data_IF_523300871440
#
_entry.id   IF_523300871440
#
_cell.length_a   1.000
_cell.length_b   1.000
_cell.length_c   1.000
_cell.angle_alpha   90.00
_cell.angle_beta   90.00
_cell.angle_gamma   90.00
#
_symmetry.space_group_name_H-M   'P 1'
#
loop_
_entity.id
_entity.type
_entity.pdbx_description
1 polymer ?
#
# COMPACT_ATOMS: atom_id res chain seq x y z
N UNK A 1 2.47 -9.02 -16.74
CA UNK A 1 3.87 -9.30 -15.82
C UNK A 1 5.00 -8.98 -16.87
N UNK A 2 6.08 -7.81 -16.26
CA UNK A 2 7.06 -7.52 -16.92
C UNK A 2 8.32 -7.80 -15.91
N UNK A 3 8.63 -8.53 -16.56
CA UNK A 3 10.57 -8.59 -16.05
C UNK A 3 11.84 -7.77 -15.86
N UNK A 4 12.14 -6.72 -15.25
CA UNK A 4 13.07 -5.45 -15.89
C UNK A 4 14.15 -5.83 -15.19
N UNK A 5 15.27 -5.20 -15.71
CA UNK A 5 16.85 -4.87 -14.83
C UNK A 5 16.71 -4.19 -13.41
N UNK A 6 17.52 -4.82 -13.06
CA UNK A 6 17.26 -3.56 -11.27
C UNK A 6 18.47 -2.26 -11.52
N UNK A 7 17.91 -1.27 -12.75
CA UNK A 7 18.79 0.05 -12.90
C UNK A 7 17.62 0.93 -13.19
N UNK A 8 17.57 1.90 -13.07
CA UNK A 8 16.79 3.29 -12.50
C UNK A 8 16.38 3.55 -13.89
N UNK A 9 17.00 3.11 -15.00
CA UNK A 9 16.44 3.54 -15.97
C UNK A 9 15.02 2.58 -16.56
N UNK A 10 15.66 1.13 -16.03
CA UNK A 10 14.88 -0.27 -15.98
C UNK A 10 13.59 -0.17 -14.98
N UNK A 11 13.90 0.85 -14.04
CA UNK A 11 12.96 1.26 -12.91
C UNK A 11 11.60 2.16 -13.77
N UNK A 12 12.01 3.40 -14.38
CA UNK A 12 11.36 4.22 -14.67
C UNK A 12 10.62 3.61 -15.88
N UNK A 13 10.83 2.50 -17.02
CA UNK A 13 10.20 1.76 -18.12
C UNK A 13 9.12 0.93 -17.33
N UNK A 14 9.34 0.52 -16.41
CA UNK A 14 8.43 -0.46 -15.68
C UNK A 14 7.00 0.00 -15.51
N UNK A 15 7.25 1.45 -14.13
CA UNK A 15 6.37 2.20 -14.12
C UNK A 15 5.47 2.79 -15.42
N UNK A 16 6.43 3.03 -16.00
CA UNK A 16 5.36 3.34 -17.69
C UNK A 16 4.68 2.26 -17.88
N UNK A 17 5.56 1.31 -18.25
CA UNK A 17 4.80 -0.08 -18.41
C UNK A 17 3.40 -0.43 -17.90
N UNK A 18 3.34 -0.24 -16.51
CA UNK A 18 2.37 -0.43 -15.25
C UNK A 18 1.34 0.74 -15.66
N UNK A 19 1.57 1.93 -16.19
CA UNK A 19 0.39 2.77 -16.98
C UNK A 19 0.18 2.00 -17.79
N UNK A 20 0.90 1.78 -19.08
CA UNK A 20 0.26 1.02 -19.80
C UNK A 20 -0.58 0.13 -20.07
N UNK A 21 -0.91 -0.61 -18.78
CA UNK A 21 -1.90 -1.63 -18.97
C UNK A 21 -1.33 -3.15 -18.00
N UNK A 22 -0.08 -3.02 -17.65
CA UNK A 22 0.85 -3.66 -17.23
C UNK A 22 0.40 -4.76 -16.01
N UNK A 23 0.28 -6.01 -15.47
CA UNK A 23 -0.33 -5.84 -14.09
C UNK A 23 0.48 -6.16 -13.28
N UNK A 24 1.83 -5.92 -13.30
CA UNK A 24 2.65 -6.69 -12.78
C UNK A 24 4.11 -6.50 -13.16
N UNK A 25 5.06 -5.70 -12.26
CA UNK A 25 6.83 -5.89 -12.31
C UNK A 25 7.61 -6.74 -11.12
N UNK A 26 8.32 -7.53 -12.11
CA UNK A 26 9.21 -7.87 -11.26
C UNK A 26 11.25 -7.90 -11.85
N UNK A 27 11.43 -8.38 -11.00
CA UNK A 27 13.15 -8.15 -11.37
C UNK A 27 13.51 -9.74 -11.71
N UNK A 28 14.36 -9.33 -12.41
CA UNK A 28 15.32 -10.25 -13.25
C UNK A 28 16.02 -10.70 -12.39
N UNK A 29 16.25 -12.01 -11.86
CA UNK A 29 17.80 -12.81 -10.48
C UNK A 29 18.89 -11.80 -10.65
N UNK A 30 18.96 -11.91 -9.22
CA UNK A 30 20.48 -11.01 -8.71
C UNK A 30 20.78 -11.40 -7.58
N UNK A 31 21.93 -10.78 -7.09
CA UNK A 31 21.97 -10.61 -5.64
C UNK A 31 21.26 -10.87 -4.52
N UNK A 32 20.51 -9.99 -4.51
CA UNK A 32 19.13 -9.88 -3.56
C UNK A 32 18.41 -10.89 -3.57
N UNK A 33 17.36 -12.13 -4.81
CA UNK A 33 16.93 -13.34 -4.65
C UNK A 33 17.38 -14.26 -5.70
N UNK A 34 17.58 -15.08 -4.53
CA UNK A 34 18.21 -16.27 -5.27
C UNK A 34 16.95 -16.91 -6.53
N UNK A 35 17.32 -17.86 -7.43
CA UNK A 35 16.71 -18.00 -8.91
C UNK A 35 15.25 -18.78 -8.11
N UNK A 36 15.03 -19.85 -7.26
CA UNK A 36 14.57 -20.20 -6.27
C UNK A 36 13.21 -19.43 -6.08
N UNK A 37 13.64 -18.07 -4.54
CA UNK A 37 13.02 -17.25 -4.35
C UNK A 37 12.10 -16.28 -5.95
N UNK A 38 13.01 -16.27 -6.88
CA UNK A 38 12.33 -15.81 -7.61
C UNK A 38 11.28 -16.67 -8.89
N UNK A 39 11.60 -17.65 -9.06
CA UNK A 39 10.47 -18.89 -9.44
C UNK A 39 9.19 -18.76 -8.82
N UNK A 40 8.57 -19.08 -7.70
CA UNK A 40 8.23 -18.89 -6.60
C UNK A 40 7.21 -17.35 -6.88
N UNK A 41 7.72 -16.48 -7.24
CA UNK A 41 7.53 -14.98 -7.41
C UNK A 41 6.30 -15.12 -8.91
N UNK A 42 7.47 -15.41 -9.50
CA UNK A 42 6.95 -15.41 -10.96
C UNK A 42 5.70 -16.54 -10.74
N UNK A 43 5.40 -17.68 -10.48
CA UNK A 43 4.29 -18.25 -10.12
C UNK A 43 3.24 -17.40 -9.99
N UNK A 44 3.18 -16.92 -8.96
CA UNK A 44 2.48 -16.00 -8.03
C UNK A 44 1.99 -14.93 -9.04
N UNK A 45 2.83 -14.16 -9.67
CA UNK A 45 2.79 -13.09 -10.61
C UNK A 45 1.83 -13.82 -11.54
N UNK A 46 1.98 -14.83 -12.22
CA UNK A 46 1.60 -15.32 -13.33
C UNK A 46 -0.04 -15.81 -13.14
N UNK A 47 -0.37 -16.20 -11.87
CA UNK A 47 -1.47 -16.79 -11.35
C UNK A 47 -2.10 -15.76 -11.05
N UNK A 48 -1.57 -14.56 -10.52
CA UNK A 48 -2.39 -13.11 -10.40
C UNK A 48 -3.12 -12.21 -12.00
N UNK A 49 -2.24 -12.85 -12.98
CA UNK A 49 -1.99 -11.95 -14.19
C UNK A 49 -3.27 -12.99 -14.99
N UNK A 50 -3.54 -14.55 -14.73
CA UNK A 50 -4.87 -15.17 -14.90
C UNK A 50 -5.62 -15.11 -14.18
N UNK A 51 -5.93 -14.41 -13.28
CA UNK A 51 -7.09 -14.07 -12.99
C UNK A 51 -7.63 -12.59 -12.45
N UNK A 52 -7.13 -11.09 -13.54
CA UNK A 52 -6.97 -9.90 -13.64
C UNK A 52 -8.78 -9.80 -14.39
N UNK A 53 -9.25 -9.53 -13.66
CA UNK A 53 -10.49 -8.83 -14.30
C UNK A 53 -9.76 -7.23 -15.07
N UNK A 54 -9.68 -7.01 -16.60
CA UNK A 54 -9.39 -6.06 -17.23
C UNK A 54 -10.98 -5.47 -17.20
N UNK A 55 -10.62 -4.35 -16.08
CA UNK A 55 -12.38 -3.10 -16.55
C UNK A 55 -11.64 -2.90 -17.69
N UNK A 56 -13.13 -3.17 -18.52
CA UNK A 56 -13.33 -2.64 -19.44
C UNK A 56 -13.84 -0.97 -19.19
N UNK A 57 -12.30 -0.37 -19.98
CA UNK A 57 -12.46 1.14 -20.11
C UNK A 57 -13.66 1.34 -20.95
N UNK A 58 -15.00 1.88 -19.85
CA UNK A 58 -15.56 3.01 -20.60
C UNK A 58 -15.33 4.35 -20.08
N UNK A 59 -14.53 4.52 -21.73
CA UNK A 59 -14.47 6.06 -21.40
C UNK A 59 -15.70 6.83 -21.10
N UNK A 60 -15.70 7.50 -20.28
CA UNK A 60 -16.96 8.55 -19.56
C UNK A 60 -16.43 8.96 -18.34
N UNK A 61 -16.20 9.45 -17.85
CA UNK A 61 -16.24 10.86 -18.33
C UNK A 61 -15.52 11.60 -17.50
N UNK A 62 -15.07 13.07 -18.05
CA UNK A 62 -14.28 14.04 -17.84
C UNK A 62 -14.93 14.12 -15.84
N UNK A 63 -13.47 14.01 -15.07
CA UNK A 63 -13.36 14.32 -13.66
C UNK A 63 -13.46 15.66 -13.67
N UNK A 64 -14.99 16.16 -13.27
CA UNK A 64 -15.63 17.30 -13.13
C UNK A 64 -16.64 16.92 -11.84
N UNK A 65 -15.28 16.46 -10.77
CA UNK A 65 -16.04 16.86 -9.23
C UNK A 65 -15.26 17.39 -8.67
N UNK A 66 -14.80 18.40 -9.25
CA UNK A 66 -13.60 19.18 -7.18
C UNK A 66 -14.74 18.95 -6.32
N UNK A 67 -14.29 18.15 -5.33
CA UNK A 67 -15.32 17.69 -4.49
C UNK A 67 -14.65 19.46 -3.34
N UNK A 68 -15.73 20.46 -3.42
CA UNK A 68 -14.75 21.29 -2.17
C UNK A 68 -14.55 20.35 -0.91
N UNK A 69 -12.86 20.87 -0.80
CA UNK A 69 -12.49 20.39 0.37
C UNK A 69 -13.65 20.70 1.65
N UNK A 70 -13.79 19.44 1.93
CA UNK A 70 -14.52 19.72 3.03
C UNK A 70 -13.58 19.84 4.39
N UNK A 71 -13.38 21.16 4.95
CA UNK A 71 -12.38 21.48 6.15
C UNK A 71 -13.04 20.93 7.26
N UNK A 72 -12.00 19.20 7.05
CA UNK A 72 -12.15 18.62 8.13
C UNK A 72 -11.25 19.19 9.05
N UNK A 73 -12.16 19.85 10.59
CA UNK A 73 -11.63 20.53 12.16
C UNK A 73 -11.46 19.90 12.48
N UNK A 74 -9.87 20.45 12.99
CA UNK A 74 -8.71 19.96 13.56
C UNK A 74 -9.10 19.66 15.05
N UNK A 75 -10.51 19.01 15.44
CA UNK A 75 -10.82 19.56 16.76
C UNK A 75 -10.35 17.92 17.50
N UNK A 76 -9.55 16.94 16.63
CA UNK A 76 -9.52 15.72 17.27
C UNK A 76 -8.02 15.51 17.28
N UNK A 77 -7.04 15.76 18.82
CA UNK A 77 -6.00 16.19 18.80
C UNK A 77 -4.71 13.92 19.12
N UNK A 78 -5.58 13.37 18.44
CA UNK A 78 -5.10 12.24 18.28
C UNK A 78 -4.18 12.11 17.03
N UNK A 79 -2.80 12.02 17.54
CA UNK A 79 -1.83 11.62 15.51
C UNK A 79 -2.10 9.93 14.95
N UNK A 80 -3.57 9.89 14.63
CA UNK A 80 -4.00 9.19 13.85
C UNK A 80 -2.81 9.14 12.66
N UNK A 81 -2.57 7.55 12.27
CA UNK A 81 -1.78 7.05 11.47
C UNK A 81 -2.60 6.19 10.62
N UNK A 82 -2.19 6.41 9.26
CA UNK A 82 -3.12 5.09 8.03
C UNK A 82 -1.92 4.26 8.11
N UNK A 83 -2.21 3.23 8.15
CA UNK A 83 -1.39 1.78 7.62
C UNK A 83 -2.19 1.18 6.20
N UNK A 84 -1.44 1.15 5.07
CA UNK A 84 -1.99 0.72 4.01
C UNK A 84 -1.27 -0.31 3.35
N UNK A 85 -1.94 -1.92 3.08
CA UNK A 85 -0.93 -2.52 1.91
C UNK A 85 -1.98 -3.18 0.97
N UNK A 86 -0.46 -3.31 0.12
CA UNK A 86 -1.23 -3.61 -1.27
C UNK A 86 -0.46 -3.96 -2.38
N UNK A 87 -0.12 -4.95 -3.23
CA UNK A 87 0.12 -6.30 -4.20
C UNK A 87 -0.11 -5.82 -5.60
N UNK A 88 -0.55 -7.10 -6.52
CA UNK A 88 -0.78 -6.46 -8.14
C UNK A 88 -1.79 -5.92 -7.83
N UNK A 89 -1.71 -4.78 -9.22
CA UNK A 89 -3.00 -3.90 -8.64
C UNK A 89 -2.82 -2.64 -7.92
N UNK A 90 -1.79 -2.94 -6.85
CA UNK A 90 -1.74 -1.89 -6.10
C UNK A 90 -1.17 -0.67 -6.39
N UNK A 91 -0.22 -0.65 -7.45
CA UNK A 91 0.36 0.61 -7.98
C UNK A 91 -0.26 1.72 -8.27
N UNK A 92 -1.88 0.86 -9.17
CA UNK A 92 -2.38 1.99 -9.43
C UNK A 92 -3.93 2.36 -8.99
N UNK A 93 -4.35 1.14 -7.70
CA UNK A 93 -4.73 1.64 -6.65
C UNK A 93 -4.21 2.79 -5.50
N UNK A 94 -2.83 2.78 -5.31
CA UNK A 94 -2.25 3.64 -4.21
C UNK A 94 -2.40 5.00 -5.18
N UNK A 95 -2.05 5.12 -6.32
CA UNK A 95 -2.50 6.51 -7.04
C UNK A 95 -3.78 6.98 -7.04
N UNK A 96 -4.42 6.24 -7.49
CA UNK A 96 -6.10 6.74 -7.18
C UNK A 96 -6.42 6.83 -5.94
N UNK A 97 -5.93 6.44 -4.72
CA UNK A 97 -6.07 6.41 -3.56
C UNK A 97 -5.38 7.85 -3.02
N UNK A 98 -4.28 8.14 -3.18
CA UNK A 98 -3.28 9.03 -2.80
C UNK A 98 -3.42 10.78 -3.52
N UNK A 99 -4.04 10.55 -4.87
CA UNK A 99 -4.17 11.60 -5.40
C UNK A 99 -5.19 12.57 -5.16
N UNK A 100 -6.35 11.78 -4.74
CA UNK A 100 -7.48 12.54 -3.72
C UNK A 100 -6.82 12.88 -2.21
N UNK A 101 -6.04 12.67 -1.75
CA UNK A 101 -5.56 13.48 -0.58
C UNK A 101 -5.31 14.75 -0.26
N UNK A 102 -6.23 15.73 0.57
CA UNK A 102 -5.23 16.62 0.91
C UNK A 102 -4.26 17.14 1.54
N UNK A 103 -3.56 18.06 1.39
CA UNK A 103 -1.98 17.93 2.59
C UNK A 103 -1.95 18.29 3.97
N UNK A 104 -3.23 18.28 4.24
CA UNK A 104 -3.05 18.16 5.88
C UNK A 104 -3.84 16.60 6.38
N UNK A 105 -4.03 15.85 5.35
CA UNK A 105 -4.09 14.29 5.38
C UNK A 105 -2.93 13.86 6.95
N UNK A 106 -3.43 12.80 8.19
CA UNK A 106 -2.84 12.01 8.45
C UNK A 106 -1.92 11.49 8.14
N UNK A 107 -0.63 11.29 9.00
CA UNK A 107 0.30 10.26 8.46
C UNK A 107 0.17 9.07 8.25
N UNK A 108 0.56 8.34 6.67
CA UNK A 108 0.65 7.08 5.76
C UNK A 108 1.64 6.84 5.94
N UNK A 109 1.76 5.00 6.20
CA UNK A 109 2.81 3.74 5.95
C UNK A 109 1.98 3.11 5.10
N UNK A 110 3.02 2.96 4.15
CA UNK A 110 2.53 2.06 2.92
C UNK A 110 3.69 1.40 2.56
N UNK A 111 2.94 -0.64 2.48
CA UNK A 111 3.72 -1.74 1.99
C UNK A 111 3.32 -2.09 0.50
N UNK A 112 3.86 -1.70 -0.11
CA UNK A 112 3.48 -2.61 -1.63
C UNK A 112 4.62 -3.37 -1.94
N UNK A 113 4.16 -4.73 -2.24
CA UNK A 113 4.87 -5.75 -2.82
C UNK A 113 5.84 -5.16 -4.12
N UNK A 114 6.66 -4.94 -3.81
CA UNK A 114 7.65 -4.43 -4.83
C UNK A 114 9.39 -4.45 -4.89
N UNK A 115 9.81 -4.49 -6.12
CA UNK A 115 11.28 -4.92 -5.81
C UNK A 115 11.87 -3.82 -5.51
N UNK A 116 13.17 -3.45 -4.68
CA UNK A 116 14.38 -2.65 -3.81
C UNK A 116 14.72 -1.45 -4.95
N UNK A 117 14.61 -2.22 -6.39
CA UNK A 117 14.86 -0.22 -7.53
C UNK A 117 13.33 0.10 -7.71
N UNK A 118 12.11 -0.27 -7.58
CA UNK A 118 11.28 0.26 -8.26
C UNK A 118 10.85 1.15 -7.18
N UNK A 119 10.65 1.15 -5.69
CA UNK A 119 10.08 1.19 -4.83
C UNK A 119 10.23 2.92 -4.53
N UNK A 120 11.60 3.08 -4.92
CA UNK A 120 11.75 4.86 -4.66
C UNK A 120 11.49 5.46 -5.97
N UNK A 121 11.39 4.67 -7.22
CA UNK A 121 11.32 5.29 -8.27
C UNK A 121 9.66 5.66 -8.32
N UNK A 122 8.97 4.27 -7.97
CA UNK A 122 7.43 4.71 -7.34
C UNK A 122 7.06 5.58 -6.67
N UNK A 123 7.53 5.50 -5.17
CA UNK A 123 7.64 7.07 -4.24
C UNK A 123 7.73 8.39 -5.34
N UNK A 124 8.83 8.84 -5.97
CA UNK A 124 9.05 10.17 -6.17
C UNK A 124 8.37 10.22 -7.65
N UNK A 125 7.44 9.26 -8.13
CA UNK A 125 6.48 9.88 -9.33
C UNK A 125 5.05 9.81 -8.35
N UNK A 126 4.84 9.17 -7.31
CA UNK A 126 3.46 9.97 -6.61
C UNK A 126 3.79 11.01 -5.69
N UNK A 127 4.46 11.53 -5.36
CA UNK A 127 5.12 12.64 -5.00
C UNK A 127 4.91 13.58 -5.62
N UNK A 128 5.27 13.53 -7.08
CA UNK A 128 4.86 14.63 -8.03
C UNK A 128 3.36 14.77 -8.45
N UNK A 129 2.50 13.59 -8.12
CA UNK A 129 0.86 13.58 -8.91
C UNK A 129 0.54 13.73 -7.37
N UNK A 130 0.65 13.46 -6.20
CA UNK A 130 -0.15 14.04 -5.04
C UNK A 130 0.23 15.47 -4.08
N UNK A 131 -0.87 15.72 -3.56
CA UNK A 131 -0.62 17.31 -2.68
C UNK A 131 0.18 16.50 -1.50
N UNK A 132 -0.19 15.49 -0.64
CA UNK A 132 0.81 15.25 0.33
C UNK A 132 2.07 14.89 0.12
N UNK A 133 3.50 14.99 0.88
CA UNK A 133 4.87 14.70 0.05
C UNK A 133 4.63 13.23 0.08
N UNK A 134 5.17 12.72 -0.39
CA UNK A 134 5.29 11.13 -0.56
C UNK A 134 6.73 10.79 -0.66
N UNK A 135 7.59 9.77 0.09
CA UNK A 135 8.73 9.23 -0.36
C UNK A 135 8.96 8.17 -0.14
N UNK A 136 9.89 7.33 -0.68
CA UNK A 136 10.56 6.00 0.02
C UNK A 136 10.84 5.89 1.57
N UNK A 137 10.89 5.41 2.70
CA UNK A 137 11.36 5.43 4.17
C UNK A 137 12.18 5.18 4.48
N UNK A 138 12.95 5.85 4.90
CA UNK A 138 14.03 5.63 5.58
C UNK A 138 14.10 5.53 6.93
N UNK A 139 15.31 4.66 7.46
CA UNK A 139 14.60 4.36 8.98
C UNK A 139 14.58 5.52 10.42
N UNK A 140 14.30 5.63 10.86
CA UNK A 140 13.62 6.79 12.29
C UNK A 140 12.70 7.75 11.30
N UNK A 141 12.19 7.42 10.13
CA UNK A 141 11.81 8.78 9.26
C UNK A 141 10.07 8.92 10.40
N UNK A 142 9.73 10.17 11.11
CA UNK A 142 8.77 10.43 11.32
C UNK A 142 7.37 10.26 10.27
N UNK A 143 6.34 9.69 11.29
CA UNK A 143 5.06 9.15 10.46
C UNK A 143 4.71 11.04 11.01
N UNK A 144 3.93 12.10 10.11
CA UNK A 144 3.55 13.20 10.59
C UNK A 144 2.42 13.24 9.44
N UNK A 145 1.76 14.22 10.03
CA UNK A 145 0.37 14.88 8.84
C UNK A 145 1.01 15.51 7.28
N UNK A 146 0.32 15.06 6.40
CA UNK A 146 0.76 15.93 5.14
C UNK A 146 2.58 14.69 4.54
N UNK A 147 2.04 13.39 5.31
CA UNK A 147 3.39 12.88 4.59
C UNK A 147 2.99 10.92 4.52
N UNK A 148 3.50 10.79 3.14
CA UNK A 148 3.46 9.36 2.80
C UNK A 148 4.72 8.50 2.71
N UNK A 149 4.67 7.51 3.85
CA UNK A 149 6.07 6.72 3.57
C UNK A 149 5.77 5.80 2.73
N UNK A 150 6.73 4.73 2.07
CA UNK A 150 6.57 3.98 1.37
C UNK A 150 7.60 2.95 1.59
N UNK A 151 7.74 1.82 1.81
CA UNK A 151 8.16 0.58 2.50
C UNK A 151 9.50 0.43 1.17
N UNK A 152 10.72 0.36 1.37
CA UNK A 152 11.92 0.39 1.01
C UNK A 152 11.68 -1.10 0.32
N UNK A 153 11.32 -1.49 -1.04
CA UNK A 153 11.99 -3.11 -1.84
C UNK A 153 13.14 -3.48 -0.68
N UNK A 154 12.63 -4.96 -0.34
CA UNK A 154 13.70 -6.25 0.15
C UNK A 154 14.42 -5.97 1.51
N UNK A 155 13.47 -4.69 2.13
CA UNK A 155 13.63 -4.26 3.62
C UNK A 155 11.97 -4.71 4.33
N UNK A 156 11.50 -5.10 5.82
CA UNK A 156 10.85 -4.35 6.37
C UNK A 156 10.69 -3.15 6.82
N UNK A 157 9.28 -2.57 6.84
CA UNK A 157 9.16 -1.42 7.45
C UNK A 157 8.16 -1.31 8.41
N UNK A 158 8.30 -1.35 9.83
CA UNK A 158 7.50 -1.39 11.08
C UNK A 158 6.89 -0.14 11.54
N UNK A 159 6.52 0.39 12.44
CA UNK A 159 5.75 1.21 13.02
C UNK A 159 6.49 1.39 14.42
N UNK A 160 6.79 2.35 14.99
CA UNK A 160 7.38 1.99 16.26
C UNK A 160 7.10 3.27 16.79
N UNK A 161 6.97 4.13 18.40
CA UNK A 161 6.63 4.61 18.96
C UNK A 161 7.63 5.47 20.01
N UNK A 162 8.12 6.68 19.95
CA UNK A 162 8.37 6.87 20.87
C UNK A 162 7.54 8.37 21.52
N UNK A 163 7.46 8.22 22.70
CA UNK A 163 6.69 9.25 23.61
C UNK A 163 5.70 9.57 23.03
N UNK A 164 4.96 10.65 22.52
CA UNK A 164 4.19 11.30 21.28
C UNK A 164 4.57 10.91 20.00
N UNK A 165 5.88 11.03 19.04
CA UNK A 165 6.08 10.76 18.03
C UNK A 165 5.73 9.14 17.31
N UNK A 166 5.37 8.88 16.42
CA UNK A 166 5.26 8.04 15.20
C UNK A 166 6.69 8.01 14.50
N UNK A 167 7.29 7.00 14.63
CA UNK A 167 8.08 6.86 13.08
C UNK A 167 8.27 5.55 12.49
N UNK A 168 9.22 5.53 11.64
CA UNK A 168 8.96 4.44 10.97
C UNK A 168 10.78 3.44 11.23
N UNK A 169 10.67 2.26 11.37
CA UNK A 169 12.01 1.39 12.02
C UNK A 169 11.97 0.60 10.08
N UNK A 170 13.20 0.24 9.87
CA UNK A 170 13.41 -0.16 8.32
C UNK A 170 14.59 -1.43 8.59
N UNK A 171 14.05 -2.39 9.03
CA UNK A 171 14.50 -3.80 8.84
C UNK A 171 15.05 -4.50 7.62
N UNK A 172 16.65 -5.01 7.69
CA UNK A 172 16.72 -6.32 7.18
C UNK A 172 15.81 -8.07 8.01
N UNK A 173 15.13 -8.84 7.98
CA UNK A 173 14.59 -9.97 8.48
C UNK A 173 14.38 -11.23 6.91
N UNK A 174 14.08 -12.15 7.92
CA UNK A 174 13.35 -13.18 6.48
C UNK A 174 12.07 -12.70 6.24
N UNK A 175 11.91 -13.45 5.17
CA UNK A 175 10.62 -13.25 4.07
C UNK A 175 9.13 -13.58 5.23
N UNK A 176 8.48 -12.95 5.18
CA UNK A 176 6.98 -13.02 5.76
C UNK A 176 6.05 -13.09 4.64
N UNK A 177 5.04 -14.24 4.86
CA UNK A 177 4.02 -14.48 3.70
C UNK A 177 4.69 -14.46 2.27
N UNK A 178 5.98 -14.87 2.73
CA UNK A 178 7.38 -14.72 1.05
C UNK A 178 7.37 -13.66 0.98
N UNK A 179 6.79 -12.70 1.13
CA UNK A 179 7.34 -10.84 1.04
C UNK A 179 7.76 -10.67 1.86
N UNK A 180 8.85 -9.83 1.14
CA UNK A 180 10.01 -8.14 1.85
C UNK A 180 10.02 -7.13 1.10
N UNK A 181 9.38 -6.18 1.10
CA UNK A 181 8.37 -5.77 2.96
C UNK A 181 7.20 -6.71 2.71
N UNK A 182 6.74 -7.24 3.78
CA UNK A 182 5.38 -7.99 3.86
C UNK A 182 4.38 -7.04 4.68
N UNK A 183 3.19 -6.66 4.50
CA UNK A 183 2.08 -6.35 5.12
C UNK A 183 1.64 -6.53 6.54
N UNK A 184 1.75 -7.41 6.69
CA UNK A 184 1.37 -8.28 7.97
C UNK A 184 2.78 -7.67 8.71
N UNK A 185 3.88 -7.54 8.57
CA UNK A 185 4.66 -6.86 9.36
C UNK A 185 4.54 -6.03 9.96
N UNK A 186 4.09 -4.85 8.94
CA UNK A 186 3.63 -3.26 9.10
C UNK A 186 2.31 -3.48 10.32
N UNK A 187 1.71 -3.64 9.49
CA UNK A 187 0.25 -4.04 10.25
C UNK A 187 0.02 -4.23 12.02
N UNK A 188 0.72 -5.63 12.39
CA UNK A 188 1.20 -6.36 13.49
C UNK A 188 1.75 -5.17 14.15
N UNK A 189 2.65 -4.23 13.51
CA UNK A 189 3.67 -3.06 14.18
C UNK A 189 3.00 -2.15 14.47
N UNK A 190 2.06 -1.91 13.47
CA UNK A 190 0.69 -0.47 13.68
C UNK A 190 -0.22 -1.27 14.57
N UNK A 191 -0.50 -2.32 15.05
CA UNK A 191 -1.64 -2.75 16.16
C UNK A 191 -1.26 -2.45 17.36
N UNK A 192 -0.02 -2.79 17.16
CA UNK A 192 0.76 -3.02 18.62
C UNK A 192 1.03 -1.30 19.19
N UNK A 193 1.56 -0.62 18.22
CA UNK A 193 2.13 1.05 18.50
C UNK A 193 0.90 1.75 18.41
N UNK A 194 0.10 1.67 17.63
CA UNK A 194 -0.85 2.72 17.59
C UNK A 194 -2.21 2.21 18.09
N UNK A 195 -2.44 1.21 18.20
CA UNK A 195 -4.05 0.00 18.09
C UNK A 195 -5.29 1.22 17.68
N UNK A 196 -6.17 1.39 18.36
CA UNK A 196 -7.28 2.20 18.17
C UNK A 196 -6.70 3.86 17.29
N UNK A 197 -5.48 3.90 17.10
CA UNK A 197 -5.51 5.34 16.97
C UNK A 197 -5.02 5.15 15.34
N UNK A 198 -5.08 3.79 14.79
CA UNK A 198 -4.43 3.40 13.23
C UNK A 198 -6.05 3.24 12.45
N UNK A 199 -6.10 3.25 11.39
CA UNK A 199 -6.77 2.99 10.68
C UNK A 199 -5.79 2.15 9.42
N UNK A 200 -6.48 0.74 9.11
CA UNK A 200 -5.70 -0.59 8.39
C UNK A 200 -6.49 0.16 7.37
N UNK A 201 -5.70 -0.20 5.80
CA UNK A 201 -6.46 -0.77 4.52
C UNK A 201 -5.68 -1.48 3.82
N UNK A 202 -6.82 -2.68 3.30
CA UNK A 202 -5.85 -3.67 2.33
C UNK A 202 -6.50 -3.15 1.59
N UNK A 203 -5.52 -3.36 0.23
CA UNK A 203 -6.15 -2.96 -1.45
C UNK A 203 -5.61 -4.52 -1.92
N UNK A 204 -6.05 -4.41 -3.29
CA UNK A 204 -5.86 -5.38 -4.26
C UNK A 204 -4.77 -5.91 -4.32
N UNK A 205 -4.23 -7.25 -4.42
CA UNK A 205 -3.23 -8.37 -4.39
C UNK A 205 -3.95 -9.50 -4.50
N UNK A 206 -2.51 -10.75 -4.74
CA UNK A 206 -2.90 -11.80 -4.61
C UNK A 206 -1.96 -12.09 -3.14
N UNK A 207 -2.74 -13.45 -2.95
CA UNK A 207 -2.01 -13.87 -1.56
C UNK A 207 -2.74 -13.73 -0.21
N UNK A 208 -2.54 -13.61 1.05
CA UNK A 208 -2.89 -13.59 2.09
C UNK A 208 -1.83 -12.70 3.14
N UNK A 209 -0.90 -11.95 2.37
CA UNK A 209 -0.67 -11.13 3.08
C UNK A 209 -1.02 -9.77 3.49
N UNK A 210 -0.78 -9.30 4.89
CA UNK A 210 -1.42 -8.03 5.53
C UNK A 210 -2.97 -8.66 6.19
N UNK A 211 -3.61 -10.17 5.77
CA UNK A 211 -4.46 -10.35 6.45
C UNK A 211 -4.73 -10.54 7.88
N UNK A 212 -3.81 -11.64 8.32
CA UNK A 212 -4.04 -11.74 9.81
C UNK A 212 -3.13 -10.12 10.57
N UNK A 213 -2.47 -9.10 9.91
CA UNK A 213 -2.10 -8.20 10.08
C UNK A 213 -3.07 -7.01 10.70
N UNK A 214 -4.36 -6.93 9.31
CA UNK A 214 -5.18 -6.11 9.86
C UNK A 214 -6.12 -7.23 10.58
N UNK A 215 -6.09 -8.10 10.84
CA UNK A 215 -7.03 -8.89 11.73
C UNK A 215 -6.58 -8.46 13.02
N UNK A 216 -5.43 -8.20 13.52
CA UNK A 216 -4.74 -7.83 14.64
C UNK A 216 -5.39 -6.69 14.75
N UNK A 217 -4.80 -5.52 14.04
CA UNK A 217 -5.36 -4.18 13.95
C UNK A 217 -6.73 -3.89 14.53
N UNK A 218 -7.48 -4.60 14.04
CA UNK A 218 -8.94 -4.67 13.92
C UNK A 218 -9.37 -5.06 15.28
N UNK A 219 -8.76 -6.10 15.97
CA UNK A 219 -8.63 -6.49 17.11
C UNK A 219 -8.47 -5.56 18.30
N UNK A 220 -7.21 -4.85 18.21
CA UNK A 220 -6.69 -3.41 18.92
C UNK A 220 -7.77 -2.27 18.90
N UNK A 221 -8.20 -2.25 17.73
CA UNK A 221 -10.07 -1.51 18.00
C UNK A 221 -9.18 -0.08 16.76
N UNK A 222 -8.17 -0.48 16.04
CA UNK A 222 -8.40 -0.12 14.75
C UNK A 222 -9.40 0.13 14.03
N UNK A 223 -9.85 0.93 13.12
CA UNK A 223 -10.29 0.84 11.90
C UNK A 223 -9.99 0.52 10.79
N UNK A 224 -10.81 -1.15 10.00
CA UNK A 224 -9.86 -1.27 9.27
C UNK A 224 -10.90 -1.22 7.94
N UNK A 225 -10.25 -1.40 6.88
CA UNK A 225 -11.29 -1.22 5.53
C UNK A 225 -10.50 -2.11 4.52
N UNK A 226 -11.37 -3.06 3.77
CA UNK A 226 -10.96 -3.82 2.52
C UNK A 226 -11.44 -3.35 1.49
N UNK A 227 -10.21 -3.23 0.31
CA UNK A 227 -10.79 -2.91 -1.00
C UNK A 227 -12.09 -3.79 -1.66
N UNK A 228 -13.06 -3.42 -2.27
CA UNK A 228 -13.97 -4.60 -2.58
C UNK A 228 -13.77 -5.21 -3.84
N UNK A 229 -14.25 -6.33 -4.03
CA UNK A 229 -14.11 -7.10 -5.30
C UNK A 229 -14.28 -6.49 -7.04
N UNK A 230 -15.53 -5.98 -7.00
CA UNK A 230 -15.65 -5.06 -8.19
C UNK A 230 -14.32 -4.11 -8.60
N UNK A 231 -14.02 -3.72 -7.65
CA UNK A 231 -12.83 -2.30 -8.20
C UNK A 231 -11.64 -3.14 -8.06
N UNK A 232 -11.36 -4.36 -7.61
CA UNK A 232 -9.59 -5.05 -7.17
C UNK A 232 -9.48 -6.04 -8.51
N UNK A 233 -8.30 -5.60 -8.72
CA UNK A 233 -7.45 -6.04 -9.91
C UNK A 233 -7.56 -7.51 -10.00
N UNK A 234 -7.07 -7.75 -8.56
CA UNK A 234 -7.00 -9.24 -8.17
C UNK A 234 -7.32 -8.84 -6.74
N UNK A 235 -9.09 -9.75 -6.24
CA UNK A 235 -9.31 -9.60 -5.15
C UNK A 235 -8.94 -10.89 -4.13
N UNK A 236 -7.67 -10.78 -4.21
CA UNK A 236 -6.84 -11.93 -2.67
C UNK A 236 -6.75 -11.72 -1.45
N UNK A 237 -5.63 -10.56 -1.55
CA UNK A 237 -5.47 -9.88 -0.37
C UNK A 237 -6.72 -9.37 0.41
N UNK A 238 -7.73 -8.96 0.17
CA UNK A 238 -8.60 -7.89 0.67
C UNK A 238 -9.60 -8.91 0.83
N UNK A 239 -10.33 -9.71 -0.07
CA UNK A 239 -10.79 -11.20 0.33
C UNK A 239 -9.92 -12.41 1.83
N UNK A 240 -8.89 -12.67 2.01
CA UNK A 240 -8.46 -13.03 2.79
C UNK A 240 -8.80 -12.27 4.49
N UNK A 241 -8.47 -11.26 4.18
CA UNK A 241 -8.97 -10.51 5.24
C UNK A 241 -10.49 -9.94 5.76
N UNK A 242 -10.51 -10.13 4.64
CA UNK A 242 -12.69 -10.41 4.94
C UNK A 242 -13.15 -11.67 5.67
N UNK A 243 -12.28 -12.61 5.42
CA UNK A 243 -12.40 -14.15 5.75
C UNK A 243 -12.20 -14.40 6.89
N UNK A 244 -11.08 -13.72 7.35
CA UNK A 244 -10.56 -13.55 9.11
C UNK A 244 -11.09 -12.48 9.66
N UNK A 245 -12.57 -11.70 9.02
CA UNK A 245 -13.23 -11.21 10.26
C UNK A 245 -12.37 -9.77 10.40
N UNK A 246 -11.78 -9.31 9.63
CA UNK A 246 -10.36 -8.54 9.83
C UNK A 246 -11.00 -6.93 9.28
N UNK A 247 -11.76 -6.77 8.79
CA UNK A 247 -12.13 -5.36 7.95
C UNK A 247 -13.59 -4.71 8.86
N UNK A 248 -13.93 -4.00 9.13
CA UNK A 248 -14.79 -3.04 9.48
C UNK A 248 -15.56 -2.81 8.02
N UNK A 249 -15.05 -2.39 7.20
CA UNK A 249 -15.79 -1.79 6.10
C UNK A 249 -15.08 -2.82 4.76
N UNK A 250 -15.93 -2.85 3.32
CA UNK A 250 -15.70 -3.12 2.71
C UNK A 250 -16.11 -2.48 1.56
N UNK A 251 -15.09 -1.40 1.15
CA UNK A 251 -14.86 -0.29 0.06
C UNK A 251 -14.95 -0.09 -1.35
N UNK A 252 -15.30 0.54 -2.46
CA UNK A 252 -14.55 0.74 -3.21
C UNK A 252 -13.98 1.80 -3.74
N UNK A 253 -12.59 1.01 -4.71
CA UNK A 253 -11.46 1.96 -4.41
C UNK A 253 -11.77 3.41 -4.61
N UNK A 254 -12.11 4.52 -5.19
CA UNK A 254 -12.88 5.71 -5.47
C UNK A 254 -13.36 6.36 -4.36
N UNK A 255 -13.62 5.44 -3.58
CA UNK A 255 -14.17 6.11 -2.18
C UNK A 255 -13.51 5.64 -0.49
N UNK A 256 -12.32 4.50 -1.14
CA UNK A 256 -11.06 4.23 0.21
C UNK A 256 -10.72 6.07 0.67
N UNK A 257 -10.38 6.77 -0.04
CA UNK A 257 -9.62 8.04 0.41
C UNK A 257 -10.29 8.67 1.24
N UNK A 258 -12.19 8.96 1.10
CA UNK A 258 -13.08 9.55 1.59
C UNK A 258 -13.34 8.76 3.21
N UNK A 259 -13.35 7.45 3.28
CA UNK A 259 -13.28 6.80 3.52
C UNK A 259 -12.46 6.92 4.69
N UNK A 260 -11.04 6.74 4.63
CA UNK A 260 -9.71 6.61 5.49
C UNK A 260 -10.03 8.42 5.96
N UNK A 261 -10.33 9.45 5.80
CA UNK A 261 -10.43 10.62 6.17
C UNK A 261 -11.70 10.63 7.36
N UNK A 262 -12.89 9.89 6.61
CA UNK A 262 -13.90 10.21 7.81
C UNK A 262 -13.60 9.40 9.30
N UNK A 263 -12.80 8.74 8.74
CA UNK A 263 -12.21 7.47 10.39
C UNK A 263 -11.06 8.17 11.20
N UNK A 264 -10.73 9.40 10.74
CA UNK A 264 -9.47 9.97 11.19
C UNK A 264 -9.96 11.23 12.53
#
# INVERSE_FOLDING_TARGET
VIVSSLTQKGGALALEAMQAGAVDVMCKPGTAYSVGDLSIALIDKVKAASRVRVPIHRNGSEASSRSAAKQYSLTRTTQKVVAIGASTGGTQALESVLVTLPPNSPGIVIVQHMPEVFTKSFADRLNQLCQVEVKEAEDNDSVTTGRVLIAPGNFHMMLRRSGARYYVEIKSGPLVSRHRPSVDVLFKSVARYAGRNAVGAILTGMGRDGAEGLAEMHNEGAKTIAQDEDSCVVFGMPKEAIQLGGADFVTPLDRIAEKILSLV
#
